data_IF_772202900498
#
_entry.id   IF_772202900498
#
_cell.length_a   1.000
_cell.length_b   1.000
_cell.length_c   1.000
_cell.angle_alpha   90.00
_cell.angle_beta   90.00
_cell.angle_gamma   90.00
#
_symmetry.space_group_name_H-M   'P 1'
#
loop_
_entity.id
_entity.type
_entity.pdbx_description
1 polymer ?
#
# COMPACT_ATOMS: atom_id res chain seq x y z
N UNK A 1 -9.86 -11.87 -1.45
CA UNK A 1 -8.28 -12.84 -0.83
C UNK A 1 -8.44 -11.19 0.23
N UNK A 2 -7.84 -11.42 1.46
CA UNK A 2 -7.43 -10.19 2.61
C UNK A 2 -6.48 -10.01 2.09
N UNK A 3 -6.10 -8.68 1.97
CA UNK A 3 -4.20 -7.90 1.69
C UNK A 3 -3.80 -8.22 3.17
N UNK A 4 -2.73 -7.84 2.55
CA UNK A 4 -1.70 -7.66 4.18
C UNK A 4 -1.95 -6.52 5.04
N UNK A 5 -2.58 -5.05 4.23
CA UNK A 5 -3.03 -4.30 5.23
C UNK A 5 -4.25 -4.31 5.49
N UNK A 6 -5.15 -5.60 5.02
CA UNK A 6 -6.62 -5.30 5.99
C UNK A 6 -6.59 -6.58 6.66
N UNK A 7 -5.42 -7.44 6.70
CA UNK A 7 -5.27 -8.08 7.86
C UNK A 7 -4.70 -7.50 9.35
N UNK A 8 -3.67 -6.52 8.75
CA UNK A 8 -3.33 -5.77 9.84
C UNK A 8 -4.17 -4.52 10.71
N UNK A 9 -5.70 -4.25 9.69
CA UNK A 9 -6.01 -3.34 10.27
C UNK A 9 -7.75 -4.30 11.17
N UNK A 10 -7.57 -5.43 10.47
CA UNK A 10 -8.58 -6.49 11.17
C UNK A 10 -8.20 -7.11 12.78
N UNK A 11 -6.65 -7.10 12.76
CA UNK A 11 -5.81 -7.27 14.18
C UNK A 11 -5.85 -6.43 14.90
N UNK A 12 -5.41 -5.24 14.39
CA UNK A 12 -5.39 -3.95 15.82
C UNK A 12 -7.13 -3.99 15.76
N UNK A 13 -8.08 -3.41 15.40
CA UNK A 13 -9.32 -4.16 15.78
C UNK A 13 -10.00 -5.03 16.70
N UNK A 14 -9.35 -5.86 16.67
CA UNK A 14 -9.59 -7.16 17.60
C UNK A 14 -9.04 -6.75 18.53
N UNK A 15 -7.62 -6.37 18.85
CA UNK A 15 -6.54 -6.17 19.59
C UNK A 15 -7.28 -5.09 20.51
N UNK A 16 -7.64 -4.31 20.26
CA UNK A 16 -8.60 -3.24 21.12
C UNK A 16 -9.86 -3.38 21.30
N UNK A 17 -10.52 -5.06 20.98
CA UNK A 17 -12.01 -5.16 21.44
C UNK A 17 -13.00 -4.35 20.78
N UNK A 18 -12.74 -3.87 19.58
CA UNK A 18 -14.10 -3.04 18.62
C UNK A 18 -14.78 -3.62 17.37
N UNK A 19 -16.06 -3.22 17.86
CA UNK A 19 -16.10 -3.94 15.97
C UNK A 19 -16.30 -2.78 15.24
N UNK A 20 -16.44 -3.17 14.24
CA UNK A 20 -16.26 -2.00 12.94
C UNK A 20 -16.66 -0.85 13.18
N UNK A 21 -17.52 -0.58 13.30
CA UNK A 21 -18.88 0.59 13.44
C UNK A 21 -17.16 1.65 14.60
N UNK A 22 -16.95 1.15 15.40
CA UNK A 22 -16.75 1.92 16.57
C UNK A 22 -14.98 2.10 15.97
N UNK A 23 -14.29 1.42 15.26
CA UNK A 23 -13.11 1.70 14.31
C UNK A 23 -13.53 2.69 13.27
N UNK A 24 -14.49 2.75 12.70
CA UNK A 24 -15.35 3.55 11.49
C UNK A 24 -15.23 4.76 12.18
N UNK A 25 -15.65 4.89 13.30
CA UNK A 25 -16.09 5.85 13.88
C UNK A 25 -14.73 6.73 14.41
N UNK A 26 -14.04 6.07 14.94
CA UNK A 26 -12.30 6.68 15.43
C UNK A 26 -11.65 7.14 13.91
N UNK A 27 -11.69 6.27 13.07
CA UNK A 27 -11.04 6.59 11.64
C UNK A 27 -11.94 7.63 10.84
N UNK A 28 -13.34 8.33 11.69
CA UNK A 28 -14.28 9.23 10.37
C UNK A 28 -14.16 8.67 9.10
N UNK A 29 -14.62 7.63 9.16
CA UNK A 29 -14.84 6.49 7.74
C UNK A 29 -16.41 5.87 8.05
N UNK A 30 -16.88 5.60 6.83
CA UNK A 30 -17.91 4.29 6.65
C UNK A 30 -17.13 2.99 7.15
N UNK A 31 -18.02 2.13 7.66
CA UNK A 31 -18.16 0.91 7.65
C UNK A 31 -17.62 0.04 7.11
N UNK A 32 -18.76 0.68 5.76
CA UNK A 32 -18.33 -0.09 4.63
C UNK A 32 -17.30 0.23 3.81
N UNK A 33 -16.41 1.52 3.96
CA UNK A 33 -14.91 1.65 3.63
C UNK A 33 -14.05 0.88 4.27
N UNK A 34 -13.93 0.72 5.81
CA UNK A 34 -13.50 -0.13 6.62
C UNK A 34 -13.64 -1.63 5.86
N UNK A 35 -14.66 -1.91 6.16
CA UNK A 35 -14.76 -3.43 5.60
C UNK A 35 -14.37 -3.77 4.44
N UNK A 36 -14.69 -2.95 3.41
CA UNK A 36 -14.01 -3.24 1.88
C UNK A 36 -12.17 -3.01 2.19
N UNK A 37 -11.71 -2.02 2.77
CA UNK A 37 -10.00 -2.29 2.88
C UNK A 37 -9.89 -3.65 3.61
N UNK A 38 -10.26 -3.89 4.75
CA UNK A 38 -10.38 -5.30 5.45
C UNK A 38 -10.27 -6.59 4.51
N UNK A 39 -11.21 -6.64 3.65
CA UNK A 39 -11.78 -7.69 2.70
C UNK A 39 -10.81 -8.04 1.46
N UNK A 40 -10.11 -6.52 1.37
CA UNK A 40 -9.14 -6.35 -0.01
C UNK A 40 -9.69 -5.73 -1.52
N UNK A 41 -10.91 -5.25 -1.48
CA UNK A 41 -11.74 -5.04 -2.07
C UNK A 41 -11.51 -3.46 -2.82
N UNK A 42 -11.13 -2.58 -1.63
CA UNK A 42 -10.70 -1.49 -1.69
C UNK A 42 -9.04 -0.92 -1.62
N UNK A 43 -8.46 -0.16 -2.09
CA UNK A 43 -7.35 -0.41 -1.97
C UNK A 43 -7.42 1.24 -0.96
N UNK A 44 -6.98 1.38 0.29
CA UNK A 44 -6.67 2.17 1.13
C UNK A 44 -5.94 3.78 0.11
N UNK A 45 -7.16 5.59 0.42
CA UNK A 45 -6.29 6.32 -0.06
C UNK A 45 -4.85 6.58 0.88
N UNK A 46 -3.91 7.30 -0.20
CA UNK A 46 -2.94 7.90 0.60
C UNK A 46 -3.34 8.69 1.50
N UNK A 47 -2.43 8.32 2.65
CA UNK A 47 -2.36 9.09 4.47
C UNK A 47 -3.33 8.52 5.26
N UNK A 48 -4.18 7.18 4.86
CA UNK A 48 -5.11 6.53 5.57
C UNK A 48 -4.20 6.06 6.44
N UNK A 49 -2.83 5.13 6.19
CA UNK A 49 -2.00 4.45 6.82
C UNK A 49 -2.01 5.70 8.22
N UNK A 50 -1.30 6.83 7.71
CA UNK A 50 -1.01 7.57 8.92
C UNK A 50 -2.18 8.01 9.42
N UNK A 51 -3.09 7.96 9.20
CA UNK A 51 -4.77 8.53 10.05
C UNK A 51 -4.92 7.23 11.02
N UNK A 52 -4.52 5.55 10.32
CA UNK A 52 -4.76 4.65 11.76
C UNK A 52 -3.49 4.30 12.51
N UNK A 53 -2.27 4.94 12.38
CA UNK A 53 -1.29 5.25 13.31
C UNK A 53 -1.34 6.56 14.17
N UNK A 54 -2.05 7.34 13.84
CA UNK A 54 -2.51 8.72 14.91
C UNK A 54 -3.30 8.06 15.53
N UNK A 55 -4.56 7.64 15.11
CA UNK A 55 -5.89 7.18 15.69
C UNK A 55 -5.90 6.44 17.21
N UNK A 56 -4.85 5.48 16.66
CA UNK A 56 -4.85 4.42 17.23
C UNK A 56 -3.21 4.44 18.47
N UNK A 57 -2.62 5.85 18.24
CA UNK A 57 -1.22 5.76 18.91
C UNK A 57 -0.32 4.76 18.91
N UNK A 58 0.05 3.91 17.82
CA UNK A 58 0.58 2.64 17.63
C UNK A 58 1.77 3.20 17.82
N UNK A 59 2.36 2.00 18.00
CA UNK A 59 4.27 2.01 18.70
C UNK A 59 4.85 1.76 17.15
N UNK A 60 6.30 1.97 17.10
CA UNK A 60 6.94 2.19 15.94
C UNK A 60 7.14 0.89 15.05
N UNK A 61 6.90 0.04 16.00
CA UNK A 61 6.99 -1.80 15.05
C UNK A 61 5.82 -1.74 14.56
N UNK A 62 4.35 -1.30 15.36
CA UNK A 62 3.26 -1.72 14.70
C UNK A 62 2.84 -1.12 13.69
N UNK A 63 3.35 0.72 13.59
CA UNK A 63 3.86 1.22 12.57
C UNK A 63 3.96 0.78 11.61
N UNK A 64 5.28 0.66 11.22
CA UNK A 64 6.48 -0.01 10.47
C UNK A 64 5.22 -1.44 10.16
N UNK A 65 4.90 -1.95 10.69
CA UNK A 65 3.95 -3.28 9.81
C UNK A 65 3.07 -2.92 9.68
N UNK A 66 2.35 -2.10 9.46
CA UNK A 66 1.37 -1.65 9.02
C UNK A 66 1.64 -0.84 7.79
N UNK A 67 2.52 0.16 7.95
CA UNK A 67 2.88 0.43 6.78
C UNK A 67 3.97 -0.23 5.67
N UNK A 68 4.56 -1.15 5.97
CA UNK A 68 5.09 -2.58 5.30
C UNK A 68 3.67 -3.17 4.15
N UNK A 69 2.75 -3.55 5.23
CA UNK A 69 1.61 -4.28 4.75
C UNK A 69 0.56 -3.56 3.57
N UNK A 70 0.65 -1.96 3.58
CA UNK A 70 -0.08 -1.05 3.20
C UNK A 70 0.92 -1.26 1.82
N UNK A 71 2.34 -0.84 1.75
CA UNK A 71 2.87 -0.57 0.37
C UNK A 71 3.11 -2.17 -0.27
N UNK A 72 3.00 -3.45 0.30
CA UNK A 72 2.81 -4.76 -0.06
C UNK A 72 1.45 -4.48 -0.77
N UNK A 73 0.34 -4.38 -0.22
CA UNK A 73 -0.96 -4.36 -1.06
C UNK A 73 -1.05 -2.93 -2.35
N UNK A 74 0.25 -2.14 -2.54
CA UNK A 74 0.16 -1.36 -3.46
C UNK A 74 0.30 -2.14 -4.65
N UNK A 75 -1.26 -1.75 -5.47
CA UNK A 75 -0.99 -1.96 -6.47
C UNK A 75 -1.12 -0.90 -7.65
N UNK A 76 -0.85 -0.19 -7.46
CA UNK A 76 -0.96 1.43 -8.42
C UNK A 76 0.86 2.29 -8.09
N UNK A 77 1.35 2.43 -8.49
CA UNK A 77 2.61 3.34 -8.35
C UNK A 77 2.41 4.52 -9.12
N UNK A 78 2.42 5.87 -8.60
CA UNK A 78 2.88 7.31 -9.12
C UNK A 78 4.32 7.20 -9.32
N UNK A 79 4.64 7.99 -10.22
CA UNK A 79 5.65 8.56 -10.67
C UNK A 79 5.62 9.82 -11.43
N UNK A 80 6.80 10.56 -10.91
CA UNK A 80 6.94 11.98 -11.39
C UNK A 80 8.08 11.74 -11.83
N UNK A 81 8.07 12.35 -13.72
CA UNK A 81 8.70 12.30 -14.71
C UNK A 81 9.06 13.47 -14.99
N UNK A 82 10.81 14.10 -14.52
CA UNK A 82 11.55 14.99 -14.68
C UNK A 82 11.86 15.46 -16.14
N UNK A 83 12.08 14.08 -16.89
CA UNK A 83 12.40 15.08 -18.55
C UNK A 83 11.60 13.78 -19.57
N UNK A 84 11.64 14.30 -20.67
CA UNK A 84 11.42 13.41 -21.99
C UNK A 84 11.33 12.07 -21.91
N UNK A 85 13.08 11.73 -21.84
CA UNK A 85 13.37 10.15 -22.02
C UNK A 85 12.42 9.09 -20.39
N UNK A 86 12.44 10.48 -19.21
CA UNK A 86 11.75 9.75 -18.03
C UNK A 86 10.44 9.43 -18.34
N UNK A 87 9.31 10.10 -18.83
CA UNK A 87 8.00 10.10 -19.47
C UNK A 87 7.66 9.34 -20.50
N UNK A 88 9.00 8.90 -21.50
CA UNK A 88 8.93 7.87 -22.32
C UNK A 88 9.02 6.39 -22.14
N UNK A 89 9.87 6.45 -21.05
CA UNK A 89 10.22 4.97 -19.83
C UNK A 89 9.00 4.54 -19.71
N UNK A 90 8.79 5.79 -18.48
CA UNK A 90 7.68 5.37 -17.44
C UNK A 90 6.11 4.95 -18.43
N UNK A 91 5.73 5.46 -19.74
CA UNK A 91 4.95 5.21 -20.60
C UNK A 91 4.68 3.88 -21.19
N UNK A 92 5.90 3.18 -21.80
CA UNK A 92 6.55 2.14 -22.41
C UNK A 92 6.73 1.10 -21.04
N UNK A 93 6.63 1.78 -19.77
CA UNK A 93 6.72 0.83 -18.76
C UNK A 93 4.91 0.47 -18.37
N UNK A 94 4.58 1.34 -18.41
CA UNK A 94 3.12 1.40 -17.80
C UNK A 94 2.33 0.53 -19.13
N UNK A 95 2.49 0.58 -19.99
CA UNK A 95 2.08 -0.20 -21.69
C UNK A 95 2.51 -1.55 -21.44
N UNK A 96 3.54 -2.07 -21.31
CA UNK A 96 4.38 -3.28 -21.01
C UNK A 96 4.13 -4.09 -19.32
N UNK A 97 4.11 -3.50 -18.71
CA UNK A 97 4.32 -3.74 -16.77
C UNK A 97 3.60 -5.43 -17.09
N UNK A 98 2.57 -5.76 -17.06
CA UNK A 98 1.71 -6.48 -17.08
C UNK A 98 1.88 -8.08 -18.29
N UNK A 99 2.84 -7.56 -19.19
CA UNK A 99 3.37 -8.58 -20.03
C UNK A 99 4.40 -8.88 -19.87
N UNK A 100 5.58 -8.20 -19.34
CA UNK A 100 6.78 -8.85 -18.90
C UNK A 100 6.59 -10.64 -18.31
N UNK A 101 7.80 -11.12 -18.75
CA UNK A 101 8.09 -11.89 -18.72
C UNK A 101 9.63 -11.80 -17.09
N UNK A 102 9.55 -12.80 -15.87
CA UNK A 102 10.09 -12.91 -15.14
C UNK A 102 11.16 -12.35 -15.49
N UNK A 103 12.01 -12.80 -16.42
CA UNK A 103 13.64 -12.86 -16.71
C UNK A 103 13.74 -11.45 -17.15
N UNK A 104 12.63 -10.71 -17.92
CA UNK A 104 12.76 -9.11 -18.40
C UNK A 104 12.96 -8.25 -17.12
N UNK A 105 11.26 -8.66 -16.17
CA UNK A 105 11.38 -7.93 -15.27
C UNK A 105 12.51 -7.88 -14.03
N UNK A 106 13.17 -9.16 -13.85
CA UNK A 106 14.72 -9.56 -13.55
C UNK A 106 15.64 -8.23 -13.96
N UNK A 107 15.31 -8.42 -15.44
CA UNK A 107 16.61 -7.26 -15.76
C UNK A 107 16.11 -5.81 -15.71
N UNK A 108 15.14 -5.59 -15.56
CA UNK A 108 14.75 -4.14 -15.43
C UNK A 108 14.90 -3.65 -13.74
N UNK A 109 15.08 -4.89 -12.92
CA UNK A 109 15.17 -4.53 -11.31
C UNK A 109 16.58 -4.60 -10.87
N UNK A 110 17.94 -5.71 -11.73
CA UNK A 110 18.72 -5.36 -11.75
C UNK A 110 19.28 -4.18 -12.60
N UNK A 111 19.10 -3.22 -13.17
CA UNK A 111 19.39 -1.92 -13.72
C UNK A 111 19.28 -0.75 -12.47
N UNK A 112 17.97 -0.81 -12.21
CA UNK A 112 17.58 -0.01 -11.07
C UNK A 112 18.10 -0.12 -10.01
N UNK A 113 18.45 -1.27 -9.56
CA UNK A 113 19.10 -1.63 -8.04
C UNK A 113 20.72 -1.38 -8.34
N UNK A 114 21.32 -1.11 -9.36
CA UNK A 114 22.60 -0.58 -9.67
C UNK A 114 22.88 0.88 -9.40
N UNK A 115 21.99 1.52 -8.85
CA UNK A 115 22.03 3.10 -8.98
C UNK A 115 22.08 3.09 -7.17
N UNK A 116 21.52 2.11 -6.68
CA UNK A 116 22.07 2.18 -4.98
C UNK A 116 23.37 1.52 -4.43
N UNK A 117 24.06 1.20 -5.02
CA UNK A 117 25.65 0.97 -4.86
C UNK A 117 26.70 2.15 -5.19
N UNK A 118 26.49 3.41 -5.37
CA UNK A 118 27.46 4.12 -5.52
C UNK A 118 27.16 5.66 -4.95
#
# INVERSE_FOLDING_TARGET
MTTEIGKELRKLRIDEDERLLDMAARLEKSSAFISAVERGTKTPPEGFVELVIRAYRLAEDAAASLRRAADRSRKNFTLEADSLLARDTAGLMARRMNSLSEDELNSIFQILSKKDAK
#
